data_IF_276729330887
#
_entry.id   IF_276729330887
#
_cell.length_a   1.000
_cell.length_b   1.000
_cell.length_c   1.000
_cell.angle_alpha   90.00
_cell.angle_beta   90.00
_cell.angle_gamma   90.00
#
_symmetry.space_group_name_H-M   'P 1'
#
loop_
_entity.id
_entity.type
_entity.pdbx_description
1 polymer ?
#
# COMPACT_ATOMS: atom_id res chain seq x y z
N UNK A 1 -10.53 4.18 41.52
CA UNK A 1 -9.81 3.01 41.65
C UNK A 1 -9.67 2.14 40.99
N UNK A 2 -10.80 1.44 40.39
CA UNK A 2 -11.04 0.24 39.12
C UNK A 2 -10.73 1.23 37.56
N UNK A 3 -10.66 2.34 37.42
CA UNK A 3 -10.89 2.65 36.46
C UNK A 3 -9.20 3.08 35.78
N UNK A 4 -8.43 3.28 36.54
CA UNK A 4 -6.92 2.98 36.15
C UNK A 4 -6.20 1.89 35.95
N UNK A 5 -7.04 0.77 37.00
CA UNK A 5 -6.42 -0.58 36.45
C UNK A 5 -6.90 -0.86 35.06
N UNK A 6 -7.74 -0.62 34.84
CA UNK A 6 -8.29 -1.35 33.68
C UNK A 6 -7.85 -0.73 32.45
N UNK A 7 -7.20 0.34 32.49
CA UNK A 7 -6.48 1.49 31.51
C UNK A 7 -5.79 1.11 31.43
N UNK A 8 -4.44 0.79 32.16
CA UNK A 8 -3.26 0.17 32.49
C UNK A 8 -3.52 -1.56 31.95
N UNK A 9 -4.41 -2.49 32.06
CA UNK A 9 -4.39 -3.46 31.15
C UNK A 9 -4.69 -3.43 29.79
N UNK A 10 -5.80 -2.25 29.81
CA UNK A 10 -5.98 -2.26 27.95
C UNK A 10 -4.51 -1.33 27.09
N UNK A 11 -4.03 -0.92 27.91
CA UNK A 11 -3.39 0.06 27.15
C UNK A 11 -1.86 -1.07 27.31
N UNK A 12 -1.80 -2.10 27.99
CA UNK A 12 -0.47 -3.04 27.95
C UNK A 12 -0.89 -4.05 26.84
N UNK A 13 -2.43 -4.59 26.37
CA UNK A 13 -2.74 -5.38 26.04
C UNK A 13 -2.31 -4.71 23.86
N UNK A 14 -2.37 -4.04 24.45
CA UNK A 14 -2.26 -2.53 22.84
C UNK A 14 -0.91 -2.64 22.59
N UNK A 15 -0.22 -2.53 23.68
CA UNK A 15 1.37 -2.25 23.30
C UNK A 15 1.77 -3.50 22.75
N UNK A 16 1.36 -4.67 23.18
CA UNK A 16 1.48 -6.29 22.84
C UNK A 16 1.42 -6.47 21.34
N UNK A 17 -0.03 -5.75 21.43
CA UNK A 17 -0.38 -6.06 19.90
C UNK A 17 0.14 -5.60 18.67
N UNK A 18 0.45 -4.08 19.25
CA UNK A 18 1.60 -3.01 18.43
C UNK A 18 2.91 -3.97 18.15
N UNK A 19 3.28 -4.67 18.97
CA UNK A 19 4.61 -4.86 18.85
C UNK A 19 4.57 -6.16 18.20
N UNK A 20 3.52 -7.06 18.11
CA UNK A 20 3.52 -8.29 17.83
C UNK A 20 3.20 -8.23 16.24
N UNK A 21 2.30 -7.14 15.86
CA UNK A 21 2.19 -6.11 14.41
C UNK A 21 3.20 -5.96 13.69
N UNK A 22 4.28 -5.13 14.50
CA UNK A 22 5.27 -4.53 14.12
C UNK A 22 6.29 -5.90 13.35
N UNK A 23 6.54 -6.66 14.79
CA UNK A 23 7.48 -8.15 14.41
C UNK A 23 6.86 -8.77 13.55
N UNK A 24 5.58 -8.72 12.95
CA UNK A 24 5.07 -9.48 11.64
C UNK A 24 5.38 -8.47 10.55
N UNK A 25 5.38 -7.56 10.04
CA UNK A 25 5.92 -6.29 9.54
C UNK A 25 7.49 -6.21 9.24
N UNK A 26 8.12 -6.43 10.27
CA UNK A 26 9.81 -6.35 10.16
C UNK A 26 10.36 -7.74 9.71
N UNK A 27 9.34 -8.72 9.44
CA UNK A 27 9.78 -10.20 9.27
C UNK A 27 9.98 -10.38 7.34
N UNK A 28 9.22 -9.25 6.81
CA UNK A 28 9.17 -9.42 5.85
C UNK A 28 10.18 -8.14 4.72
N UNK A 29 11.37 -8.52 5.13
CA UNK A 29 12.14 -7.26 3.71
C UNK A 29 12.82 -7.78 2.81
N UNK A 30 12.17 -7.07 1.66
CA UNK A 30 12.35 -7.31 0.38
C UNK A 30 14.07 -6.87 -0.12
N UNK A 31 14.65 -7.17 -1.30
CA UNK A 31 15.92 -6.52 -1.68
C UNK A 31 14.96 -5.34 -2.31
N UNK A 32 15.61 -3.97 -2.48
CA UNK A 32 14.90 -3.12 -2.85
C UNK A 32 15.73 -2.31 -4.17
N UNK A 33 15.83 -1.79 -5.01
CA UNK A 33 16.72 -0.94 -6.13
C UNK A 33 15.93 0.59 -6.24
N UNK A 34 16.69 1.70 -6.60
CA UNK A 34 15.99 3.03 -6.92
C UNK A 34 15.02 2.85 -7.74
N UNK A 35 13.58 3.14 -8.04
CA UNK A 35 13.11 3.36 -9.20
C UNK A 35 13.24 4.47 -9.91
N UNK A 36 13.36 3.76 -11.71
CA UNK A 36 13.25 4.91 -11.77
C UNK A 36 12.60 5.73 -13.02
N UNK A 37 11.58 5.67 -12.74
CA UNK A 37 10.02 5.72 -13.37
C UNK A 37 9.49 6.88 -12.29
N UNK A 38 9.47 7.09 -10.86
CA UNK A 38 9.18 7.25 -9.91
C UNK A 38 9.66 8.12 -9.24
N UNK A 39 8.85 9.24 -8.32
CA UNK A 39 9.86 10.27 -7.11
C UNK A 39 8.06 10.78 -6.32
N UNK A 40 8.76 10.69 -5.07
CA UNK A 40 7.72 11.11 -4.08
C UNK A 40 8.06 12.70 -4.35
N UNK A 41 7.12 13.98 -4.16
CA UNK A 41 7.45 15.28 -3.87
C UNK A 41 7.30 15.06 -2.39
N UNK A 42 8.45 15.69 -1.93
CA UNK A 42 8.94 16.57 -0.86
C UNK A 42 8.83 17.87 -0.72
N UNK A 43 7.88 18.38 0.07
CA UNK A 43 7.30 19.61 0.43
C UNK A 43 8.41 20.03 1.74
N UNK A 44 8.80 21.27 1.98
CA UNK A 44 9.57 21.38 3.21
C UNK A 44 7.86 21.91 4.03
N UNK A 45 7.36 21.39 5.07
CA UNK A 45 6.30 21.83 5.64
C UNK A 45 6.13 22.78 6.88
N UNK A 46 5.64 24.20 6.21
CA UNK A 46 5.95 25.43 7.21
C UNK A 46 5.22 26.62 6.52
N UNK A 47 5.22 27.44 7.39
CA UNK A 47 4.11 28.74 7.47
C UNK A 47 4.56 29.20 5.79
N UNK A 48 5.38 28.84 5.26
CA UNK A 48 5.99 29.62 4.13
C UNK A 48 5.43 28.65 3.28
N UNK A 49 5.13 27.19 3.02
CA UNK A 49 4.80 26.43 2.22
C UNK A 49 3.77 27.20 1.63
N UNK A 50 3.90 27.22 0.45
CA UNK A 50 2.43 27.60 -0.20
C UNK A 50 1.36 26.04 -0.48
N UNK A 51 0.33 26.30 -0.59
CA UNK A 51 -0.98 25.29 -0.90
C UNK A 51 -1.08 23.95 -2.14
N UNK A 52 -0.19 24.37 -3.09
CA UNK A 52 0.20 23.55 -3.92
C UNK A 52 1.67 22.69 -3.90
N UNK A 53 2.18 23.26 -2.69
CA UNK A 53 3.29 22.52 -2.65
C UNK A 53 3.17 21.63 -1.55
N UNK A 54 2.56 22.40 -0.27
CA UNK A 54 1.78 21.28 0.50
C UNK A 54 1.02 19.93 -0.13
N UNK A 55 0.11 20.36 -0.79
CA UNK A 55 -0.83 19.58 -1.07
C UNK A 55 0.12 18.42 -1.77
N UNK A 56 0.74 18.57 -2.58
CA UNK A 56 1.89 17.69 -3.48
C UNK A 56 2.97 16.74 -2.19
N UNK A 57 2.91 17.14 -1.36
CA UNK A 57 3.73 16.45 -0.14
C UNK A 57 3.35 15.04 -0.10
N UNK A 58 4.46 14.21 -0.33
CA UNK A 58 4.02 12.64 -0.17
C UNK A 58 3.18 11.59 -1.57
N UNK A 59 3.17 12.68 -2.26
CA UNK A 59 2.45 11.82 -3.72
C UNK A 59 3.67 11.42 -4.64
N UNK A 60 3.24 10.25 -5.14
CA UNK A 60 4.21 9.46 -6.02
C UNK A 60 3.80 10.21 -7.43
N UNK A 61 4.88 10.89 -8.05
CA UNK A 61 4.68 11.20 -9.81
C UNK A 61 5.08 10.32 -10.67
N UNK A 62 5.40 10.37 -11.65
CA UNK A 62 5.81 9.74 -12.96
C UNK A 62 6.81 10.62 -13.13
N UNK A 63 8.12 10.69 -13.28
CA UNK A 63 8.97 11.70 -13.67
C UNK A 63 8.85 11.72 -15.69
N UNK A 64 8.37 11.21 -16.08
CA UNK A 64 8.54 10.51 -17.56
C UNK A 64 7.35 10.84 -17.82
N UNK A 65 6.27 11.64 -17.17
CA UNK A 65 4.53 12.61 -17.94
C UNK A 65 5.05 13.63 -18.21
N UNK A 66 5.15 14.14 -19.41
CA UNK A 66 5.28 15.79 -20.10
C UNK A 66 4.40 16.33 -19.03
N UNK A 67 2.87 15.95 -18.92
CA UNK A 67 1.99 16.86 -18.30
C UNK A 67 1.66 16.63 -16.79
N UNK A 68 2.79 16.36 -15.92
CA UNK A 68 3.30 16.34 -14.49
C UNK A 68 4.20 17.59 -14.07
N UNK A 69 3.64 18.62 -13.88
CA UNK A 69 4.25 19.79 -13.45
C UNK A 69 5.48 19.24 -12.13
N UNK A 70 6.43 19.36 -12.43
CA UNK A 70 7.56 18.37 -11.42
C UNK A 70 8.42 20.06 -10.56
N UNK A 71 9.06 19.95 -9.43
CA UNK A 71 9.40 21.30 -9.07
C UNK A 71 10.65 21.73 -9.88
N UNK A 72 10.72 23.12 -9.47
CA UNK A 72 10.08 23.94 -8.70
C UNK A 72 8.89 24.06 -9.74
N UNK A 73 8.00 24.67 -8.76
CA UNK A 73 6.31 25.03 -9.16
C UNK A 73 6.11 26.78 -9.51
N UNK A 74 7.56 27.25 -8.77
CA UNK A 74 7.24 28.64 -8.50
C UNK A 74 8.68 29.63 -7.82
N UNK A 75 8.63 30.77 -8.31
CA UNK A 75 9.87 31.25 -7.39
C UNK A 75 9.81 30.81 -5.92
N UNK A 76 11.49 30.67 -5.38
CA UNK A 76 11.82 30.20 -3.96
C UNK A 76 10.94 28.63 -3.66
N UNK A 77 10.95 28.15 -4.40
CA UNK A 77 10.11 26.99 -4.26
C UNK A 77 11.28 25.72 -3.42
N UNK A 78 10.63 25.08 -2.25
CA UNK A 78 11.98 24.53 -1.36
C UNK A 78 11.63 23.14 -1.67
N UNK A 79 10.59 22.57 -2.61
CA UNK A 79 10.12 21.33 -2.99
C UNK A 79 11.65 20.19 -3.66
N UNK A 80 11.04 19.44 -3.15
CA UNK A 80 12.35 18.45 -3.88
C UNK A 80 11.33 16.92 -4.25
N UNK A 81 12.19 16.43 -5.08
CA UNK A 81 12.33 14.69 -5.20
C UNK A 81 12.77 14.14 -4.84
N UNK A 82 12.34 12.94 -3.84
CA UNK A 82 12.75 11.87 -3.40
C UNK A 82 12.64 10.63 -4.33
N UNK A 83 13.62 9.61 -4.17
CA UNK A 83 14.02 8.49 -4.83
C UNK A 83 12.50 7.53 -4.08
N UNK A 84 11.97 6.77 -4.73
CA UNK A 84 11.16 5.28 -4.23
C UNK A 84 12.18 4.18 -4.67
N UNK A 85 11.93 3.27 -3.68
CA UNK A 85 12.23 2.15 -4.25
C UNK A 85 11.23 1.29 -5.17
N UNK A 86 11.97 0.24 -5.68
CA UNK A 86 11.37 0.02 -6.91
C UNK A 86 11.77 -1.94 -5.84
N UNK A 87 10.96 -3.15 -6.41
CA UNK A 87 11.04 -5.22 -6.18
C UNK A 87 10.83 -5.26 -7.36
N UNK A 88 12.04 -6.28 -7.72
CA UNK A 88 11.48 -6.74 -8.93
C UNK A 88 10.61 -7.88 -8.69
N UNK A 89 9.74 -8.46 -9.12
CA UNK A 89 8.31 -8.84 -9.58
C UNK A 89 8.71 -10.37 -8.97
N UNK A 90 7.93 -10.97 -8.11
CA UNK A 90 8.55 -12.33 -7.55
C UNK A 90 9.33 -12.32 -6.39
N UNK A 91 9.28 -10.77 -5.59
CA UNK A 91 10.43 -10.61 -4.69
C UNK A 91 9.74 -9.93 -4.17
N UNK A 92 8.39 -9.26 -4.01
CA UNK A 92 7.68 -8.29 -3.10
C UNK A 92 6.87 -9.16 -2.26
N UNK A 93 6.43 -10.66 -2.41
CA UNK A 93 5.68 -11.58 -1.62
C UNK A 93 6.18 -12.83 -0.88
N UNK A 94 5.62 -13.34 -0.19
CA UNK A 94 5.92 -14.00 0.84
C UNK A 94 6.26 -15.57 -0.42
N UNK A 95 5.28 -15.40 -1.60
CA UNK A 95 4.87 -16.71 -2.48
C UNK A 95 6.14 -16.86 -3.68
N UNK A 96 6.80 -15.72 -4.06
CA UNK A 96 7.78 -15.96 -4.89
C UNK A 96 6.84 -15.99 -6.73
N UNK A 97 7.16 -16.55 -7.50
CA UNK A 97 6.52 -16.44 -8.73
C UNK A 97 4.85 -17.17 -8.26
N UNK A 98 4.64 -17.40 -7.54
CA UNK A 98 3.14 -18.09 -7.42
C UNK A 98 2.36 -16.50 -6.75
N UNK A 99 3.24 -15.45 -6.39
CA UNK A 99 2.37 -14.33 -5.67
C UNK A 99 2.04 -13.36 -6.57
N UNK A 100 1.30 -12.70 -5.94
CA UNK A 100 0.43 -11.38 -7.02
C UNK A 100 1.44 -10.07 -7.48
N UNK A 101 2.69 -9.91 -6.97
CA UNK A 101 3.38 -9.28 -7.57
C UNK A 101 4.05 -9.73 -9.35
N UNK A 102 4.10 -11.04 -8.74
CA UNK A 102 4.41 -11.59 -9.89
C UNK A 102 3.48 -11.82 -10.67
N UNK A 103 3.08 -12.23 -10.33
CA UNK A 103 1.10 -12.61 -11.70
C UNK A 103 0.67 -11.28 -11.86
N UNK A 104 0.38 -10.59 -11.28
CA UNK A 104 -0.23 -9.02 -12.27
C UNK A 104 1.31 -8.63 -13.19
N UNK A 105 2.42 -8.78 -12.43
CA UNK A 105 3.50 -8.17 -13.56
C UNK A 105 3.09 -8.61 -14.73
N UNK A 106 3.14 -9.85 -15.07
CA UNK A 106 3.30 -10.93 -16.05
C UNK A 106 2.16 -11.34 -16.71
N UNK A 107 1.07 -11.56 -16.00
CA UNK A 107 -0.41 -12.14 -16.19
C UNK A 107 -1.39 -10.93 -16.43
N UNK A 108 -1.45 -10.21 -15.61
CA UNK A 108 -2.01 -8.98 -15.34
C UNK A 108 -3.62 -9.37 -14.76
N UNK A 109 -3.30 -10.58 -14.04
CA UNK A 109 -4.20 -11.20 -13.11
C UNK A 109 -3.79 -11.68 -11.30
N UNK A 110 -4.86 -11.48 -10.57
CA UNK A 110 -4.22 -11.89 -9.41
C UNK A 110 -4.61 -13.95 -9.51
N UNK A 111 -3.66 -14.61 -8.60
CA UNK A 111 -3.60 -15.57 -8.72
C UNK A 111 -5.18 -16.55 -8.51
N UNK A 112 -5.07 -17.45 -8.60
CA UNK A 112 -6.33 -18.14 -8.43
C UNK A 112 -6.88 -18.35 -7.31
N UNK A 113 -5.96 -18.39 -6.07
CA UNK A 113 -6.21 -18.53 -4.10
C UNK A 113 -6.87 -17.25 -4.39
N UNK A 114 -7.06 -16.20 -4.76
CA UNK A 114 -8.05 -14.95 -4.44
C UNK A 114 -9.13 -15.38 -4.22
N UNK A 115 -9.77 -14.55 -3.48
CA UNK A 115 -11.16 -14.65 -3.75
C UNK A 115 -11.88 -12.29 -3.40
N UNK A 116 -12.46 -12.70 -4.08
CA UNK A 116 -13.18 -10.88 -3.84
C UNK A 116 -14.18 -11.25 -2.84
N UNK A 117 -14.79 -9.53 -2.74
CA UNK A 117 -15.94 -9.68 -1.58
C UNK A 117 -17.07 -10.00 -2.23
N UNK A 118 -17.71 -9.80 -3.25
CA UNK A 118 -19.12 -10.84 -3.44
C UNK A 118 -18.83 -11.98 -3.46
N UNK A 119 -17.75 -12.41 -3.77
CA UNK A 119 -17.31 -14.11 -3.67
C UNK A 119 -17.40 -14.59 -1.99
N UNK A 120 -16.89 -13.58 -1.42
CA UNK A 120 -17.03 -13.78 0.15
C UNK A 120 -18.24 -13.66 0.95
N UNK A 121 -18.80 -12.62 0.39
CA UNK A 121 -20.28 -12.29 0.73
C UNK A 121 -21.51 -13.36 0.74
N UNK A 122 -21.00 -14.36 -0.83
CA UNK A 122 -21.54 -15.37 -1.35
C UNK A 122 -21.64 -16.28 0.15
N UNK A 123 -20.39 -16.65 0.30
CA UNK A 123 -20.56 -17.42 1.50
C UNK A 123 -20.73 -16.92 2.83
N UNK A 124 -21.50 -15.55 3.36
CA UNK A 124 -22.12 -15.22 4.13
C UNK A 124 -20.96 -14.22 5.04
N UNK A 125 -19.99 -14.29 4.68
CA UNK A 125 -19.31 -12.42 5.44
C UNK A 125 -19.78 -11.29 5.21
N UNK A 126 -19.43 -10.40 6.54
CA UNK A 126 -19.69 -9.25 6.34
C UNK A 126 -18.61 -8.83 6.59
N UNK A 127 -18.33 -7.38 6.27
CA UNK A 127 -17.66 -6.33 6.46
C UNK A 127 -17.44 -6.26 8.24
N UNK A 128 -16.49 -6.35 8.45
CA UNK A 128 -15.99 -7.00 9.99
C UNK A 128 -15.78 -7.93 10.70
N UNK A 129 -16.30 -9.20 9.65
CA UNK A 129 -15.50 -10.56 9.80
C UNK A 129 -14.06 -10.61 9.15
N UNK A 130 -13.59 -11.64 9.79
CA UNK A 130 -12.10 -12.42 8.96
C UNK A 130 -12.89 -13.29 7.89
N UNK A 131 -11.68 -12.70 6.65
CA UNK A 131 -12.02 -13.53 5.12
C UNK A 131 -11.83 -15.24 5.82
N UNK A 132 -10.62 -15.17 6.74
CA UNK A 132 -10.28 -16.57 6.59
C UNK A 132 -11.53 -18.07 7.22
N UNK A 133 -12.02 -17.11 7.70
CA UNK A 133 -13.34 -18.00 8.41
C UNK A 133 -14.62 -18.69 7.51
N UNK A 134 -14.80 -17.75 6.63
CA UNK A 134 -15.25 -17.96 5.63
C UNK A 134 -14.73 -18.74 4.34
N UNK A 135 -13.36 -18.46 4.05
CA UNK A 135 -12.52 -19.08 2.60
C UNK A 135 -11.20 -19.21 3.50
N UNK A 136 -11.09 -20.24 4.57
CA UNK A 136 -9.76 -20.42 4.97
C UNK A 136 -8.80 -20.51 3.94
N UNK A 137 -8.04 -20.89 2.91
CA UNK A 137 -7.47 -21.30 2.20
C UNK A 137 -7.30 -19.58 0.88
N UNK A 138 -8.08 -19.51 1.23
CA UNK A 138 -8.24 -17.84 0.03
C UNK A 138 -7.42 -16.57 0.92
N UNK A 139 -6.68 -15.78 -0.15
CA UNK A 139 -6.65 -14.45 0.24
C UNK A 139 -7.56 -13.48 -0.13
N UNK A 140 -7.82 -12.57 0.19
CA UNK A 140 -8.92 -11.13 -0.04
C UNK A 140 -8.52 -10.13 -0.98
N UNK A 141 -8.92 -10.29 -1.96
CA UNK A 141 -8.28 -8.91 -2.83
C UNK A 141 -9.27 -8.46 -4.22
N UNK A 142 -9.11 -7.76 -5.17
CA UNK A 142 -10.04 -7.42 -5.88
C UNK A 142 -10.21 -6.01 -6.18
N UNK A 143 -10.99 -5.17 -4.52
CA UNK A 143 -11.73 -4.24 -4.49
C UNK A 143 -10.92 -2.88 -4.80
N UNK A 144 -11.85 -2.45 -5.43
CA UNK A 144 -11.13 -0.92 -6.09
C UNK A 144 -10.15 0.13 -4.59
N UNK A 145 -9.51 0.55 -4.99
CA UNK A 145 -8.74 1.43 -4.20
C UNK A 145 -8.92 2.70 -4.83
N UNK A 146 -9.63 3.79 -3.97
CA UNK A 146 -9.75 4.71 -4.39
C UNK A 146 -8.89 6.18 -4.57
N UNK A 147 -7.90 5.62 -3.77
CA UNK A 147 -6.45 6.90 -3.88
C UNK A 147 -6.77 7.86 -3.65
N UNK A 148 -8.02 8.23 -2.31
CA UNK A 148 -8.49 9.72 -1.95
C UNK A 148 -7.75 10.42 -1.59
N UNK A 149 -6.02 9.85 -0.81
CA UNK A 149 -5.00 10.85 -0.58
C UNK A 149 -4.23 11.37 -1.61
N UNK A 150 -4.30 11.02 -2.83
CA UNK A 150 -3.67 10.84 -3.85
C UNK A 150 -2.13 10.65 -4.24
N UNK A 151 -1.85 9.61 -2.65
CA UNK A 151 -0.53 9.05 -3.03
C UNK A 151 0.43 8.45 -4.06
N UNK A 152 -0.64 7.59 -4.86
CA UNK A 152 -0.42 7.21 -6.07
C UNK A 152 -0.25 7.94 -7.45
N UNK A 153 0.38 7.84 -8.46
CA UNK A 153 0.26 8.54 -9.51
C UNK A 153 -1.31 8.50 -10.17
N UNK A 154 -1.73 9.71 -10.17
CA UNK A 154 -2.82 9.92 -10.73
C UNK A 154 -3.15 10.17 -12.57
N UNK A 155 -4.13 9.97 -12.77
CA UNK A 155 -4.39 10.15 -14.28
C UNK A 155 -5.83 9.83 -14.81
N UNK A 156 -6.02 10.54 -15.55
CA UNK A 156 -7.86 10.84 -16.09
C UNK A 156 -7.88 9.15 -16.65
N UNK A 157 -9.18 8.32 -16.10
CA UNK A 157 -9.22 7.22 -16.20
C UNK A 157 -8.73 6.01 -15.74
N UNK A 158 -7.49 6.39 -14.80
CA UNK A 158 -6.85 5.10 -13.70
C UNK A 158 -7.97 4.79 -13.01
N UNK A 159 -8.02 3.42 -12.63
CA UNK A 159 -8.59 3.32 -11.61
C UNK A 159 -7.95 2.15 -10.92
N UNK A 160 -7.80 2.08 -9.60
CA UNK A 160 -6.71 1.49 -8.89
C UNK A 160 -7.21 0.44 -7.93
N UNK A 161 -6.71 -0.95 -7.80
CA UNK A 161 -7.15 -1.86 -7.17
C UNK A 161 -6.29 -2.20 -6.12
N UNK A 162 -7.35 -2.84 -5.33
CA UNK A 162 -6.09 -3.62 -4.14
C UNK A 162 -6.15 -5.00 -3.57
N UNK A 163 -5.45 -5.47 -3.12
CA UNK A 163 -5.47 -6.56 -2.58
C UNK A 163 -4.19 -7.31 -1.21
N UNK A 164 -4.53 -7.98 -0.58
CA UNK A 164 -3.99 -8.64 0.92
C UNK A 164 -2.40 -9.15 -0.05
N UNK A 165 -1.76 -8.97 0.91
CA UNK A 165 -0.07 -9.99 0.58
C UNK A 165 0.16 -10.34 1.75
N UNK A 166 0.92 -11.49 1.65
CA UNK A 166 2.25 -11.54 3.25
C UNK A 166 0.76 -12.01 4.34
N UNK A 167 -0.47 -12.14 3.67
CA UNK A 167 -1.53 -12.87 4.63
C UNK A 167 -1.25 -14.43 5.30
N UNK A 168 -0.90 -14.28 6.95
CA UNK A 168 -1.25 -15.72 7.32
C UNK A 168 -3.16 -15.89 8.06
N UNK A 169 -3.45 -17.34 7.35
CA UNK A 169 -4.78 -17.83 7.93
C UNK A 169 -4.76 -16.96 9.80
N UNK A 170 -5.96 -15.83 9.85
CA UNK A 170 -5.98 -15.51 11.08
C UNK A 170 -6.61 -14.18 11.09
N UNK A 171 -5.78 -13.27 11.23
CA UNK A 171 -5.54 -12.02 11.03
C UNK A 171 -5.19 -11.21 9.85
N UNK A 172 -6.13 -10.05 9.33
CA UNK A 172 -5.22 -9.54 7.81
C UNK A 172 -4.15 -8.51 8.74
N UNK A 173 -3.29 -8.64 8.07
CA UNK A 173 -1.94 -7.58 8.15
C UNK A 173 -2.16 -6.33 7.19
N UNK A 174 -1.17 -5.43 7.43
CA UNK A 174 -0.77 -3.93 6.97
C UNK A 174 -0.33 -3.65 5.34
N UNK A 175 0.25 -5.30 4.91
CA UNK A 175 0.94 -5.31 3.14
C UNK A 175 -0.30 -5.63 2.50
N UNK A 176 -0.24 -4.56 1.41
CA UNK A 176 -1.04 -4.84 -0.02
C UNK A 176 -0.76 -4.61 -0.99
N UNK A 177 -0.66 -5.52 -1.90
CA UNK A 177 -0.32 -4.72 -3.28
C UNK A 177 -2.01 -4.06 -3.90
N UNK A 178 -1.43 -3.61 -4.93
CA UNK A 178 -1.74 -2.21 -5.39
C UNK A 178 -1.60 -1.80 -6.57
N UNK A 179 -2.99 -2.25 -7.96
CA UNK A 179 -2.41 -1.92 -9.26
C UNK A 179 -3.37 -1.19 -9.83
N UNK A 180 -2.75 -0.55 -11.38
CA UNK A 180 -4.00 0.10 -11.84
C UNK A 180 -4.29 -0.74 -13.41
N UNK A 181 -5.47 0.00 -13.68
CA UNK A 181 -5.90 -0.73 -15.00
C UNK A 181 -5.36 -0.41 -15.79
N UNK A 182 -4.28 0.64 -16.15
CA UNK A 182 -3.23 1.16 -17.24
C UNK A 182 -1.89 0.31 -16.91
N UNK A 183 -1.53 -0.43 -15.14
CA UNK A 183 -0.80 -1.26 -15.42
C UNK A 183 0.68 -0.91 -14.37
N UNK A 184 0.59 -0.13 -13.57
CA UNK A 184 0.99 0.41 -12.38
C UNK A 184 0.91 -0.60 -11.73
N UNK A 185 2.29 -1.06 -10.82
CA UNK A 185 1.51 -1.98 -9.22
C UNK A 185 2.62 -1.57 -8.72
N UNK A 186 2.00 -1.08 -7.37
CA UNK A 186 2.63 -1.29 -6.07
C UNK A 186 2.47 -1.75 -4.82
N UNK A 187 3.61 -2.19 -4.22
CA UNK A 187 3.26 -2.25 -2.87
C UNK A 187 3.19 -1.52 -1.60
N UNK A 188 2.70 -1.59 -0.46
CA UNK A 188 2.77 -1.12 1.15
C UNK A 188 3.08 -2.30 2.20
N UNK A 189 4.12 -2.22 2.89
CA UNK A 189 4.11 -3.06 3.68
C UNK A 189 3.86 -2.44 5.25
N UNK A 190 3.01 -1.35 5.23
CA UNK A 190 2.75 -0.18 6.45
C UNK A 190 1.38 0.74 6.32
N UNK A 191 0.38 0.09 5.90
CA UNK A 191 -0.69 0.05 5.46
C UNK A 191 -1.19 1.88 4.93
N UNK A 192 -0.56 1.80 3.67
CA UNK A 192 -0.56 3.17 2.93
C UNK A 192 0.50 3.95 2.98
N UNK A 193 1.39 3.77 3.95
CA UNK A 193 2.27 5.10 4.42
C UNK A 193 3.69 5.05 3.49
N UNK A 194 4.45 4.18 2.93
CA UNK A 194 5.03 3.87 2.06
C UNK A 194 5.01 2.82 0.65
N UNK A 195 5.24 3.35 -0.15
CA UNK A 195 5.10 2.58 -1.43
C UNK A 195 6.53 2.34 -1.74
N UNK A 196 5.99 0.68 -2.63
CA UNK A 196 7.41 0.54 -3.96
C UNK A 196 6.87 0.20 -4.65
N UNK A 197 7.73 0.75 -6.30
CA UNK A 197 7.13 -0.10 -7.34
C UNK A 197 7.76 -1.21 -7.53
N UNK A 198 6.11 -1.96 -8.05
CA UNK A 198 7.05 -3.24 -8.94
C UNK A 198 7.83 -3.06 -10.56
N UNK A 199 9.00 -3.94 -10.51
CA UNK A 199 9.16 -3.76 -11.84
C UNK A 199 9.80 -5.78 -12.40
#
# INVERSE_FOLDING_TARGET
>A
MINCVLKKYYNAILDEHDLAEKARNDYFKPVTVPSQDYKTWRAVLDLKTCFNCADNHGRIFDIHDPTVMLPPLHLRCRCTLDNIEAIEAGNATNNGTDGADYWLKHFKTLPSYYITRPQLEALGWRYGDRPSKFAPDRMYGGDIYYNDDRKLPNKTGRIWYEADINYTPGRRNNHRILWSNDGLIFVTYDHYHTFYEII
#
